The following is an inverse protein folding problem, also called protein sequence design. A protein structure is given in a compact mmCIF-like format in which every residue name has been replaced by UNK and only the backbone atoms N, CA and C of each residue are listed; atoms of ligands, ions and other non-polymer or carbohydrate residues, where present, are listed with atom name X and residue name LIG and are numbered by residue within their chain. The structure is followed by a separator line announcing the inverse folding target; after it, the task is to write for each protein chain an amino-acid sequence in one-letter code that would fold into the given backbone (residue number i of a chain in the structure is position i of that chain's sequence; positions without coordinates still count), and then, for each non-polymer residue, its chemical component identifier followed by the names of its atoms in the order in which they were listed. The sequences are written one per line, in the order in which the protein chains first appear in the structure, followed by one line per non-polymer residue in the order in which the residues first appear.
data_IF_970069213536
#
_entry.id   IF_970069213536
#
_cell.length_a   1.000
_cell.length_b   1.000
_cell.length_c   1.000
_cell.angle_alpha   90.00
_cell.angle_beta   90.00
_cell.angle_gamma   90.00
#
_symmetry.space_group_name_H-M   'P 1'
#
loop_
_entity.id
_entity.type
_entity.pdbx_description
1 polymer ?
#
# COMPACT_ATOMS: atom_id res chain seq x y z
N UNK A 1 -4.27 -11.46 1.84
CA UNK A 1 -5.32 -10.15 1.69
C UNK A 1 -5.04 -10.12 -0.34
N UNK A 2 -6.62 -9.49 -0.86
CA UNK A 2 -6.79 -9.30 -1.78
C UNK A 2 -6.34 -8.01 -2.28
N UNK A 3 -5.98 -7.55 -3.52
CA UNK A 3 -5.72 -6.49 -4.11
C UNK A 3 -6.19 -5.56 -3.67
N UNK A 4 -7.61 -5.81 -4.35
CA UNK A 4 -8.86 -4.81 -4.16
C UNK A 4 -8.85 -4.05 -2.31
N UNK A 5 -9.10 -5.68 -1.75
CA UNK A 5 -9.33 -5.07 -0.36
C UNK A 5 -8.06 -4.13 0.36
N UNK A 6 -6.71 -4.34 -0.27
CA UNK A 6 -5.75 -3.19 -0.16
C UNK A 6 -6.05 -1.44 -0.50
N UNK A 7 -6.46 -1.85 -1.61
CA UNK A 7 -6.58 -0.40 -2.60
C UNK A 7 -7.62 -0.04 -1.50
N UNK A 8 -8.99 -0.35 -0.98
CA UNK A 8 -10.37 0.19 -0.54
C UNK A 8 -9.68 0.49 0.99
N UNK A 9 -8.74 -0.41 1.87
CA UNK A 9 -8.27 0.18 2.57
C UNK A 9 -7.09 1.17 2.86
N UNK A 10 -6.34 1.25 2.00
CA UNK A 10 -5.42 2.24 1.61
C UNK A 10 -6.14 3.61 1.47
N UNK A 11 -6.74 3.69 0.46
CA UNK A 11 -8.04 4.82 0.22
C UNK A 11 -8.63 5.12 1.54
N UNK A 12 -8.96 4.97 2.38
CA UNK A 12 -9.54 5.20 3.34
C UNK A 12 -8.74 5.50 4.62
N UNK A 13 -7.91 4.97 4.61
CA UNK A 13 -6.68 5.53 5.62
C UNK A 13 -6.06 6.70 5.18
N UNK A 14 -6.03 7.14 3.93
CA UNK A 14 -5.72 8.72 3.35
C UNK A 14 -6.91 9.45 3.11
N UNK A 15 -7.99 9.18 3.12
CA UNK A 15 -8.68 9.77 3.40
C UNK A 15 -9.69 10.55 1.82
N UNK A 16 -9.21 9.58 0.72
CA UNK A 16 -9.67 10.21 -0.39
C UNK A 16 -11.03 9.07 -0.85
N UNK A 17 -11.82 9.84 -1.88
CA UNK A 17 -12.82 9.18 -2.42
C UNK A 17 -12.93 8.08 -3.24
N UNK A 18 -13.29 7.37 -3.42
CA UNK A 18 -13.64 6.39 -5.05
C UNK A 18 -13.62 7.30 -5.81
N UNK A 19 -14.09 8.22 -6.01
CA UNK A 19 -13.95 9.14 -7.77
C UNK A 19 -13.07 9.89 -7.63
N UNK A 20 -12.50 10.55 -6.49
CA UNK A 20 -10.96 10.92 -6.64
C UNK A 20 -9.68 9.78 -6.95
N UNK A 21 -9.92 8.59 -6.73
CA UNK A 21 -9.20 7.42 -7.29
C UNK A 21 -9.59 6.97 -8.53
N UNK A 22 -10.60 7.23 -9.29
CA UNK A 22 -11.20 6.63 -10.02
C UNK A 22 -10.95 8.07 -11.49
N UNK A 23 -10.87 9.23 -10.76
CA UNK A 23 -10.37 10.41 -11.86
C UNK A 23 -8.58 10.13 -11.90
N UNK A 24 -8.13 10.14 -11.39
CA UNK A 24 -6.63 9.70 -10.74
C UNK A 24 -6.32 8.43 -11.86
N UNK A 25 -6.83 7.28 -11.82
CA UNK A 25 -6.61 6.35 -12.33
C UNK A 25 -7.36 6.12 -14.03
N UNK A 26 -8.01 7.11 -14.62
CA UNK A 26 -8.93 7.55 -15.84
C UNK A 26 -9.70 6.26 -16.03
N UNK A 27 -10.07 5.68 -14.69
CA UNK A 27 -11.39 4.94 -14.87
C UNK A 27 -12.67 5.55 -14.22
N UNK A 28 -13.96 4.57 -14.63
CA UNK A 28 -15.10 4.71 -14.22
C UNK A 28 -15.28 4.78 -12.31
N UNK A 29 -15.86 5.52 -11.57
CA UNK A 29 -15.68 5.33 -9.92
C UNK A 29 -16.77 4.17 -9.80
N UNK A 30 -17.26 2.88 -10.86
CA UNK A 30 -18.01 2.01 -11.13
C UNK A 30 -16.83 1.34 -11.03
N UNK A 31 -16.12 1.16 -12.40
CA UNK A 31 -14.66 0.11 -12.04
C UNK A 31 -13.95 0.10 -10.31
N UNK A 32 -13.66 1.09 -10.29
CA UNK A 32 -13.04 1.22 -8.91
C UNK A 32 -13.83 0.80 -7.73
N UNK A 33 -15.03 0.53 -7.41
CA UNK A 33 -16.21 -0.34 -6.80
C UNK A 33 -16.09 -1.57 -6.84
N UNK A 34 -15.76 -2.07 -8.00
CA UNK A 34 -15.54 -3.21 -8.47
C UNK A 34 -14.67 -3.74 -8.73
N UNK A 35 -13.51 -3.26 -8.73
CA UNK A 35 -12.10 -3.58 -8.23
C UNK A 35 -12.09 -3.91 -6.96
N UNK A 36 -12.26 -2.74 -5.87
CA UNK A 36 -11.98 -3.04 -4.63
C UNK A 36 -13.36 -4.30 -3.57
N UNK A 37 -14.39 -4.78 -4.38
CA UNK A 37 -15.18 -5.68 -3.74
C UNK A 37 -14.75 -6.71 -4.72
N UNK A 38 -13.48 -7.22 -5.49
CA UNK A 38 -13.34 -7.97 -6.26
C UNK A 38 -13.99 -8.73 -7.25
N UNK A 39 -14.64 -8.43 -7.94
CA UNK A 39 -15.83 -8.26 -8.94
C UNK A 39 -14.71 -8.22 -10.45
N UNK A 40 -13.82 -7.98 -10.41
CA UNK A 40 -12.48 -8.01 -11.43
C UNK A 40 -11.54 -7.98 -11.25
N UNK A 41 -10.85 -9.61 -11.34
CA UNK A 41 -9.85 -10.19 -11.11
C UNK A 41 -8.65 -9.44 -11.81
N UNK A 42 -8.83 -9.36 -13.02
CA UNK A 42 -7.84 -8.94 -13.90
C UNK A 42 -7.53 -7.04 -14.07
N UNK A 43 -7.10 -6.63 -13.37
CA UNK A 43 -6.56 -5.11 -13.31
C UNK A 43 -5.26 -4.91 -14.55
N UNK A 44 -5.53 -4.09 -15.16
CA UNK A 44 -4.28 -3.58 -16.12
C UNK A 44 -3.42 -3.27 -15.08
N UNK A 45 -2.09 -3.42 -16.14
CA UNK A 45 -0.66 -3.20 -15.18
C UNK A 45 -0.74 -1.76 -15.30
N UNK A 46 -1.03 -0.65 -16.26
CA UNK A 46 -1.39 1.17 -16.17
C UNK A 46 -2.13 1.24 -15.39
N UNK A 47 -3.54 0.73 -15.15
CA UNK A 47 -4.64 1.38 -14.03
C UNK A 47 -4.04 1.06 -12.96
N UNK A 48 -3.59 -0.07 -12.27
CA UNK A 48 -2.79 -0.67 -11.06
C UNK A 48 -1.91 0.52 -10.85
N UNK A 49 -0.55 0.65 -11.66
CA UNK A 49 0.05 1.91 -11.61
C UNK A 49 -0.06 3.60 -10.72
N UNK A 50 -1.27 3.86 -12.21
CA UNK A 50 -1.59 4.65 -11.73
C UNK A 50 -2.89 5.04 -10.06
N UNK A 51 -3.52 4.02 -10.01
CA UNK A 51 -3.68 3.68 -8.87
C UNK A 51 -3.06 3.74 -7.17
N UNK A 52 -2.22 2.88 -7.55
CA UNK A 52 -0.58 3.15 -6.77
C UNK A 52 0.40 4.27 -6.63
N UNK A 53 0.34 5.08 -7.49
CA UNK A 53 0.40 6.05 -7.53
C UNK A 53 -0.24 7.15 -6.89
N UNK A 54 -1.21 7.27 -6.66
CA UNK A 54 -2.54 8.30 -6.26
C UNK A 54 -2.61 7.74 -4.84
N UNK A 55 -2.49 6.45 -4.27
CA UNK A 55 -2.16 5.97 -2.80
C UNK A 55 -1.15 6.30 -2.25
N UNK A 56 -0.14 6.35 -3.04
CA UNK A 56 0.97 7.46 -2.38
C UNK A 56 1.58 5.40 -1.92
N UNK A 57 1.85 4.54 -2.66
CA UNK A 57 2.16 2.83 -2.04
C UNK A 57 3.13 1.91 -3.66
N UNK A 58 3.79 1.11 -3.60
CA UNK A 58 4.32 0.31 -4.53
C UNK A 58 2.71 -0.44 -5.24
N UNK A 59 2.50 -0.27 -6.28
CA UNK A 59 1.85 -1.84 -7.17
C UNK A 59 2.45 -3.09 -5.99
N UNK A 60 3.03 -3.33 -6.00
CA UNK A 60 3.66 -4.52 -5.33
C UNK A 60 3.29 -4.74 -3.86
N UNK A 61 3.23 -3.29 -3.31
CA UNK A 61 2.39 -3.62 -2.27
C UNK A 61 0.78 -4.13 -1.99
N UNK A 62 -0.02 -3.32 -3.15
CA UNK A 62 -1.12 -3.16 -3.47
C UNK A 62 -1.23 -4.81 -3.94
N UNK A 63 -0.28 -5.02 -4.24
CA UNK A 63 -0.93 -7.04 -4.77
C UNK A 63 -0.15 -8.01 -3.68
N UNK A 64 0.28 -7.73 -2.93
CA UNK A 64 0.80 -8.31 -1.56
C UNK A 64 2.09 -9.11 -1.83
N UNK A 65 3.27 -8.50 -2.58
CA UNK A 65 4.45 -8.73 -2.65
C UNK A 65 5.66 -8.11 -2.07
N UNK A 66 5.25 -7.15 -1.41
CA UNK A 66 5.64 -6.85 -0.34
C UNK A 66 5.86 -6.91 1.28
N UNK A 67 4.67 -8.49 1.28
CA UNK A 67 4.10 -8.42 3.03
C UNK A 67 5.17 -8.75 3.75
N UNK A 68 6.61 -8.61 3.91
CA UNK A 68 7.39 -8.76 4.56
C UNK A 68 7.90 -7.54 5.42
N UNK A 69 7.36 -6.32 5.39
CA UNK A 69 7.81 -5.33 6.64
C UNK A 69 6.48 -4.19 6.91
N UNK A 70 6.13 -4.99 8.12
CA UNK A 70 5.14 -4.55 9.06
C UNK A 70 6.07 -4.42 9.97
N UNK A 71 6.87 -3.54 10.04
CA UNK A 71 7.22 -2.92 12.07
C UNK A 71 8.17 -1.31 11.38
N UNK A 72 7.23 -0.61 10.73
CA UNK A 72 7.77 0.68 10.91
C UNK A 72 6.71 2.27 10.65
N UNK A 73 5.48 1.73 10.88
CA UNK A 73 4.43 2.43 10.66
C UNK A 73 3.55 3.34 11.65
N UNK A 74 4.11 2.95 13.13
CA UNK A 74 3.74 3.95 14.28
C UNK A 74 5.70 4.71 14.55
N UNK A 75 5.79 5.50 13.54
CA UNK A 75 6.90 6.23 13.44
C UNK A 75 6.24 7.84 13.81
N UNK A 76 6.07 8.09 15.12
CA UNK A 76 5.32 9.68 15.58
C UNK A 76 6.83 10.49 14.49
N UNK A 77 6.52 11.03 14.22
CA UNK A 77 7.21 11.90 13.29
C UNK A 77 8.35 13.15 13.72
N UNK A 78 8.25 12.59 15.14
CA UNK A 78 9.33 12.48 16.49
C UNK A 78 10.42 11.90 16.58
N UNK A 79 10.68 10.80 15.63
CA UNK A 79 11.62 9.37 16.12
C UNK A 79 13.10 10.11 15.36
N UNK A 80 13.89 9.85 15.60
CA UNK A 80 15.54 11.07 16.33
C UNK A 80 16.35 9.33 14.86
N UNK A 81 16.73 10.72 14.61
CA UNK A 81 18.22 9.72 13.29
C UNK A 81 18.93 8.36 14.28
N UNK A 82 18.95 8.37 15.27
CA UNK A 82 19.65 7.79 16.26
C UNK A 82 18.70 6.85 16.61
N UNK A 83 17.16 6.85 17.08
CA UNK A 83 16.23 5.92 17.27
C UNK A 83 16.18 5.09 15.52
N UNK A 84 15.91 5.45 14.65
CA UNK A 84 15.66 4.84 13.33
C UNK A 84 17.01 3.91 12.67
N UNK A 85 18.27 4.45 13.75
CA UNK A 85 19.37 3.68 13.13
C UNK A 85 19.61 2.19 14.09
N UNK A 86 18.85 2.52 15.43
CA UNK A 86 18.69 1.27 16.79
C UNK A 86 17.20 0.29 16.04
N UNK A 87 16.63 0.78 15.25
CA UNK A 87 15.43 -0.04 14.64
C UNK A 87 16.17 -0.49 13.56
N UNK A 88 16.71 -0.17 12.68
CA UNK A 88 17.31 -0.45 11.57
C UNK A 88 18.19 -1.72 11.89
N UNK A 89 19.07 -1.75 13.35
CA UNK A 89 20.05 -2.28 13.89
C UNK A 89 19.35 -3.76 14.31
N UNK A 90 18.19 -3.46 14.84
CA UNK A 90 17.75 -4.44 15.86
C UNK A 90 17.03 -5.18 14.57
N UNK A 91 15.99 -4.87 13.80
CA UNK A 91 15.68 -6.20 12.59
C UNK A 91 17.18 -6.57 11.58
N UNK A 92 18.23 -5.83 11.32
CA UNK A 92 19.40 -6.89 11.14
C UNK A 92 19.48 -8.10 12.37
N UNK A 93 19.55 -7.46 13.47
CA UNK A 93 19.59 -8.58 14.46
C UNK A 93 19.09 -9.84 14.31
N UNK A 94 17.81 -9.84 14.57
CA UNK A 94 16.69 -10.65 14.17
C UNK A 94 17.04 -10.92 12.81
N UNK A 95 16.89 -10.76 11.63
CA UNK A 95 17.71 -11.85 10.65
C UNK A 95 18.77 -12.24 10.43
N UNK A 96 20.06 -12.27 11.17
CA UNK A 96 21.03 -13.01 11.62
C UNK A 96 20.62 -14.09 12.43
N UNK A 97 19.57 -13.88 13.05
CA UNK A 97 19.09 -14.80 14.20
C UNK A 97 18.71 -16.23 13.51
N UNK A 98 18.05 -15.69 12.73
CA UNK A 98 17.08 -17.03 11.85
C UNK A 98 17.71 -17.10 10.80
N UNK A 99 18.74 -17.20 10.26
CA UNK A 99 19.74 -17.68 9.20
C UNK A 99 20.47 -19.36 9.89
#
# INVERSE_FOLDING_TARGET
MDVGKRIKQRRKEIKISAEDLAEAAEVSPSTIYRYEKGDIENMPTPVLDKIARKLRVSPSYLMGWDEDYTIAAHIDDDVTEEEMQDIRDYIKYIKSKRS
#
